data_IF_572148656989
#
_entry.id   IF_572148656989
#
_cell.length_a   1.000
_cell.length_b   1.000
_cell.length_c   1.000
_cell.angle_alpha   90.00
_cell.angle_beta   90.00
_cell.angle_gamma   90.00
#
_symmetry.space_group_name_H-M   'P 1'
#
loop_
_entity.id
_entity.type
_entity.pdbx_description
1 polymer ?
#
# COMPACT_ATOMS: atom_id res chain seq x y z
N UNK A 1 17.54 -5.95 13.00
CA UNK A 1 16.13 -5.93 12.14
C UNK A 1 16.22 -4.53 10.76
N UNK A 2 15.67 -4.94 9.40
CA UNK A 2 15.51 -4.03 8.79
C UNK A 2 13.84 -3.91 8.14
N UNK A 3 13.68 -2.55 8.10
CA UNK A 3 12.84 -2.29 7.89
C UNK A 3 12.18 -1.46 6.14
N UNK A 4 11.84 -2.36 5.21
CA UNK A 4 12.43 -1.98 4.30
C UNK A 4 11.07 -0.75 3.41
N UNK A 5 10.94 0.44 3.61
CA UNK A 5 10.05 1.05 2.94
C UNK A 5 10.33 2.30 2.07
N UNK A 6 11.44 1.56 1.54
CA UNK A 6 12.20 3.19 0.38
C UNK A 6 11.38 1.94 -0.88
N UNK A 7 10.93 3.08 -1.70
CA UNK A 7 10.08 2.88 -3.04
C UNK A 7 9.40 4.05 -3.58
N UNK A 8 9.15 4.23 -4.80
CA UNK A 8 8.63 5.54 -5.46
C UNK A 8 7.17 5.18 -5.88
N UNK A 9 5.92 5.56 -5.46
CA UNK A 9 4.09 5.75 -5.39
C UNK A 9 4.33 6.52 -7.14
N UNK A 10 4.83 6.92 -7.80
CA UNK A 10 4.88 7.82 -8.96
C UNK A 10 6.49 7.93 -9.75
N UNK A 11 6.38 8.17 -10.80
CA UNK A 11 7.13 8.38 -11.62
C UNK A 11 6.85 8.73 -12.80
N UNK A 12 7.74 9.09 -13.62
CA UNK A 12 7.19 10.35 -14.92
C UNK A 12 7.50 9.08 -15.69
N UNK A 13 8.42 7.95 -15.63
CA UNK A 13 8.66 6.63 -16.25
C UNK A 13 8.19 5.60 -16.12
N UNK A 14 7.73 4.84 -16.62
CA UNK A 14 6.95 3.32 -16.14
C UNK A 14 8.29 2.76 -15.66
N UNK A 15 9.23 2.17 -16.42
CA UNK A 15 10.19 2.03 -15.56
C UNK A 15 11.39 1.99 -14.54
N UNK A 16 10.94 3.45 -14.32
CA UNK A 16 11.60 3.35 -12.69
C UNK A 16 11.12 2.99 -11.76
N UNK A 17 9.47 2.78 -11.64
CA UNK A 17 8.59 1.65 -10.93
C UNK A 17 9.54 0.30 -10.66
N UNK A 18 9.91 -0.11 -11.80
CA UNK A 18 10.62 -1.66 -11.59
C UNK A 18 11.77 -1.93 -11.29
N UNK A 19 12.80 -0.40 -11.75
CA UNK A 19 14.56 -0.22 -10.99
C UNK A 19 14.37 0.33 -10.25
N UNK A 20 13.12 0.78 -8.98
CA UNK A 20 13.26 1.27 -7.35
C UNK A 20 12.39 0.38 -6.78
N UNK A 21 11.37 -0.04 -7.02
CA UNK A 21 10.59 -1.34 -6.33
C UNK A 21 11.01 -2.68 -6.17
N UNK A 22 11.28 -2.99 -7.61
CA UNK A 22 11.41 -4.71 -7.69
C UNK A 22 12.68 -4.36 -7.51
N UNK A 23 13.49 -3.98 -8.61
CA UNK A 23 15.45 -4.29 -8.81
C UNK A 23 15.89 -3.62 -7.09
N UNK A 24 15.46 -2.34 -6.76
CA UNK A 24 15.69 -1.75 -5.16
C UNK A 24 15.99 -2.38 -4.37
N UNK A 25 14.50 -3.41 -4.11
CA UNK A 25 14.38 -4.76 -3.32
C UNK A 25 15.36 -6.20 -3.27
N UNK A 26 15.00 -6.22 -4.35
CA UNK A 26 16.19 -7.79 -4.59
C UNK A 26 17.77 -7.53 -4.46
N UNK A 27 18.31 -6.22 -4.76
CA UNK A 27 19.73 -5.95 -4.60
C UNK A 27 19.96 -5.79 -3.05
N UNK A 28 18.76 -5.16 -1.81
CA UNK A 28 18.97 -5.11 -1.08
C UNK A 28 19.06 -5.99 -0.17
N UNK A 29 17.93 -7.01 -0.61
CA UNK A 29 18.11 -8.77 -0.20
C UNK A 29 19.16 -9.39 -0.18
N UNK A 30 19.96 -9.38 -1.45
CA UNK A 30 21.13 -9.99 -2.08
C UNK A 30 22.27 -9.11 -1.21
N UNK A 31 22.39 -8.02 -1.01
CA UNK A 31 23.15 -7.13 -0.43
C UNK A 31 23.34 -8.13 1.37
N UNK A 32 21.87 -7.96 1.81
CA UNK A 32 22.27 -8.65 3.07
C UNK A 32 23.05 -9.89 3.15
N UNK A 33 22.34 -10.88 1.77
CA UNK A 33 22.34 -12.30 1.87
C UNK A 33 24.14 -12.51 1.84
N UNK A 34 24.87 -11.40 0.80
CA UNK A 34 26.26 -11.68 0.52
C UNK A 34 26.88 -11.58 1.75
N UNK A 35 26.86 -10.20 2.64
CA UNK A 35 27.58 -9.53 3.74
C UNK A 35 26.98 -10.66 4.72
N UNK A 36 26.18 -11.54 4.16
CA UNK A 36 25.58 -12.69 5.59
C UNK A 36 25.36 -11.80 6.60
N UNK A 37 24.68 -10.43 6.55
CA UNK A 37 24.17 -9.85 8.36
C UNK A 37 23.57 -10.65 9.01
N UNK A 38 23.75 -10.73 9.91
CA UNK A 38 22.50 -11.83 10.95
C UNK A 38 21.25 -10.48 11.66
N UNK A 39 20.60 -10.72 10.15
CA UNK A 39 19.42 -9.99 10.70
C UNK A 39 18.52 -10.78 11.34
N UNK A 40 17.38 -10.42 12.62
CA UNK A 40 16.25 -11.01 13.21
C UNK A 40 15.22 -11.23 11.62
N UNK A 41 14.94 -9.97 11.08
CA UNK A 41 13.60 -10.00 10.68
C UNK A 41 14.05 -8.92 9.10
N UNK A 42 13.09 -9.00 8.22
CA UNK A 42 13.44 -8.08 7.53
C UNK A 42 11.75 -7.99 7.20
N UNK A 43 10.96 -6.34 6.97
CA UNK A 43 10.20 -6.32 7.13
C UNK A 43 9.80 -5.21 5.68
N UNK A 44 9.12 -5.59 4.90
CA UNK A 44 8.95 -5.08 3.37
C UNK A 44 7.31 -4.33 3.53
N UNK A 45 7.18 -3.08 3.28
CA UNK A 45 6.51 -2.39 2.92
C UNK A 45 5.83 -2.55 1.55
N UNK A 46 4.79 -2.93 1.10
CA UNK A 46 4.32 -3.35 -0.23
C UNK A 46 2.87 -2.46 -0.34
N UNK A 47 1.94 -2.73 -0.94
CA UNK A 47 0.46 -2.15 -0.99
C UNK A 47 -0.45 -3.29 -1.58
N UNK A 48 -1.35 -2.93 -0.96
CA UNK A 48 -2.98 -3.76 -2.10
C UNK A 48 -2.83 -3.46 -3.37
N UNK A 49 -2.51 -2.38 -3.36
CA UNK A 49 -2.33 -2.54 -5.54
C UNK A 49 -1.86 -3.66 -6.30
N UNK A 50 -1.04 -4.56 -5.18
CA UNK A 50 -0.76 -5.88 -5.78
C UNK A 50 -1.83 -6.66 -6.16
N UNK A 51 -3.22 -6.56 -5.69
CA UNK A 51 -4.46 -7.47 -6.41
C UNK A 51 -4.90 -6.64 -7.02
N UNK A 52 -4.82 -4.98 -7.72
CA UNK A 52 -5.64 -4.59 -9.04
C UNK A 52 -7.44 -4.86 -8.62
N UNK A 53 -7.91 -4.56 -9.42
CA UNK A 53 -9.28 -4.43 -9.35
C UNK A 53 -10.06 -6.02 -9.76
N UNK A 54 -9.40 -6.93 -8.71
CA UNK A 54 -10.07 -8.31 -8.70
C UNK A 54 -11.76 -8.42 -8.95
N UNK A 55 -12.27 -8.15 -7.85
CA UNK A 55 -13.51 -7.98 -7.47
C UNK A 55 -14.36 -6.87 -7.86
N UNK A 56 -14.39 -6.58 -8.95
CA UNK A 56 -15.10 -4.95 -9.39
C UNK A 56 -16.69 -5.12 -9.87
N UNK A 57 -17.05 -6.98 -9.51
CA UNK A 57 -18.62 -7.09 -10.31
C UNK A 57 -19.19 -6.76 -9.14
N UNK A 58 -20.47 -6.73 -9.45
CA UNK A 58 -21.74 -7.16 -8.45
C UNK A 58 -22.17 -7.88 -8.39
N UNK A 59 -22.46 -8.49 -6.70
CA UNK A 59 -21.95 -7.85 -5.75
C UNK A 59 -20.45 -7.57 -5.27
N UNK A 60 -19.84 -6.65 -4.83
CA UNK A 60 -18.56 -6.48 -4.53
C UNK A 60 -18.28 -7.66 -3.14
N UNK A 61 -17.41 -7.71 -3.45
CA UNK A 61 -16.72 -8.76 -2.68
C UNK A 61 -15.39 -8.10 -1.61
N UNK A 62 -15.04 -8.94 -0.83
CA UNK A 62 -13.95 -8.14 -0.06
C UNK A 62 -12.34 -8.76 -0.77
N UNK A 63 -11.52 -8.16 -0.99
CA UNK A 63 -10.24 -8.91 -1.29
C UNK A 63 -9.53 -9.59 -0.20
N UNK A 64 -9.41 -11.18 -0.18
CA UNK A 64 -8.77 -11.52 1.07
C UNK A 64 -7.29 -12.43 0.78
N UNK A 65 -6.67 -12.64 1.71
CA UNK A 65 -5.18 -13.02 1.30
C UNK A 65 -4.91 -14.59 0.61
N UNK A 66 -6.24 -15.34 0.28
CA UNK A 66 -6.48 -16.38 0.07
C UNK A 66 -6.76 -15.96 -1.71
N UNK A 67 -6.94 -14.49 -2.21
CA UNK A 67 -7.42 -14.54 -3.04
C UNK A 67 -5.61 -14.35 -4.02
N UNK A 68 -5.90 -14.31 -5.40
CA UNK A 68 -4.42 -13.72 -6.13
C UNK A 68 -4.12 -12.70 -6.59
N UNK A 69 -3.19 -12.16 -6.51
CA UNK A 69 -2.50 -10.94 -7.11
C UNK A 69 -2.71 -11.08 -8.76
N UNK A 70 -3.03 -9.80 -8.99
CA UNK A 70 -3.49 -9.21 -10.61
C UNK A 70 -3.31 -7.91 -10.63
N UNK A 71 -2.01 -7.00 -10.40
CA UNK A 71 -2.21 -6.01 -10.89
C UNK A 71 -2.26 -5.14 -12.21
N UNK A 72 -3.11 -4.12 -11.90
CA UNK A 72 -3.21 -3.29 -13.19
C UNK A 72 -2.85 -1.96 -13.40
N UNK A 73 -1.77 -1.34 -12.38
CA UNK A 73 -1.04 -0.28 -12.29
C UNK A 73 0.64 -1.03 -12.55
N UNK A 74 0.89 -0.52 -13.08
CA UNK A 74 2.23 -0.31 -12.97
C UNK A 74 3.70 -0.64 -11.62
N UNK A 75 2.74 0.60 -11.11
CA UNK A 75 3.04 0.84 -9.36
C UNK A 75 2.78 -0.69 -8.78
N UNK A 76 1.32 -1.48 -8.68
CA UNK A 76 1.07 -2.52 -8.34
C UNK A 76 2.42 -4.05 -8.65
N UNK A 77 2.36 -3.70 -10.11
CA UNK A 77 3.36 -4.92 -10.96
C UNK A 77 4.73 -4.94 -10.21
N UNK A 78 5.67 -3.81 -9.95
CA UNK A 78 6.81 -3.44 -9.55
C UNK A 78 6.66 -4.03 -7.59
N UNK A 79 5.39 -3.83 -7.07
CA UNK A 79 5.58 -4.31 -6.23
C UNK A 79 5.53 -5.82 -5.98
N UNK A 80 4.39 -5.88 -6.66
CA UNK A 80 4.30 -7.68 -6.38
C UNK A 80 5.66 -8.35 -6.95
N UNK A 81 6.19 -8.03 -7.82
CA UNK A 81 7.58 -8.60 -8.42
C UNK A 81 8.61 -8.55 -7.01
N UNK A 82 8.25 -7.24 -6.41
CA UNK A 82 9.51 -6.99 -5.44
C UNK A 82 9.00 -8.21 -4.19
N UNK A 83 7.81 -8.87 -3.69
CA UNK A 83 7.28 -9.80 -3.41
C UNK A 83 7.88 -10.94 -3.78
N UNK A 84 7.60 -11.52 -4.92
CA UNK A 84 7.91 -12.57 -5.74
C UNK A 84 9.24 -13.07 -5.36
N UNK A 85 10.42 -11.80 -5.61
CA UNK A 85 11.93 -11.48 -5.52
C UNK A 85 12.23 -12.61 -4.13
N UNK A 86 11.20 -11.66 -2.77
CA UNK A 86 11.08 -12.30 -1.54
C UNK A 86 11.24 -13.38 -1.52
N UNK A 87 9.84 -14.13 -2.34
CA UNK A 87 9.05 -15.52 -2.12
C UNK A 87 9.94 -16.44 -2.49
N UNK A 88 10.76 -16.32 -3.63
CA UNK A 88 11.62 -16.84 -4.60
C UNK A 88 12.43 -17.23 -4.06
N UNK A 89 13.92 -16.45 -3.22
CA UNK A 89 14.73 -16.96 -3.18
C UNK A 89 14.87 -16.86 -1.47
N UNK A 90 15.87 -17.96 -1.57
CA UNK A 90 16.07 -18.41 0.00
C UNK A 90 17.54 -17.71 0.61
N UNK A 91 16.85 -16.73 0.67
CA UNK A 91 17.57 -15.70 1.28
C UNK A 91 18.32 -15.46 2.63
N UNK A 92 17.85 -17.18 3.33
CA UNK A 92 18.19 -17.08 4.74
C UNK A 92 17.88 -16.33 5.52
N UNK A 93 16.85 -15.20 5.64
CA UNK A 93 16.41 -14.92 6.96
C UNK A 93 15.05 -14.60 6.98
N UNK A 94 14.49 -14.63 7.98
CA UNK A 94 13.05 -14.50 8.30
C UNK A 94 12.32 -12.90 7.39
N UNK A 95 11.52 -13.03 6.20
CA UNK A 95 10.71 -11.63 6.15
C UNK A 95 9.70 -11.89 6.11
N UNK A 96 8.93 -10.08 5.99
CA UNK A 96 7.21 -10.10 6.40
C UNK A 96 7.39 -8.98 5.34
N UNK A 97 5.90 -9.44 5.19
CA UNK A 97 5.10 -7.88 4.06
C UNK A 97 3.98 -7.77 4.34
N UNK A 98 4.19 -6.19 4.43
CA UNK A 98 2.99 -5.69 4.97
C UNK A 98 2.45 -5.03 3.51
N UNK A 99 0.61 -5.19 3.33
CA UNK A 99 0.39 -4.63 2.23
C UNK A 99 -0.94 -3.87 2.81
N UNK A 100 -0.52 -1.92 3.03
CA UNK A 100 -0.84 -1.36 3.31
C UNK A 100 -2.43 -0.87 2.57
N UNK A 101 -3.35 -0.52 2.70
CA UNK A 101 -4.29 -0.04 1.65
C UNK A 101 -3.68 1.68 1.39
N UNK A 102 -4.87 2.37 1.42
CA UNK A 102 -4.41 4.02 1.03
C UNK A 102 -4.21 4.37 2.59
N UNK A 103 -2.83 4.93 2.48
CA UNK A 103 -2.40 5.22 3.68
C UNK A 103 -2.56 6.85 4.02
N UNK A 104 -3.13 7.25 4.82
CA UNK A 104 -3.34 8.99 5.26
C UNK A 104 -2.56 9.17 6.43
N UNK A 105 -2.40 10.49 6.68
CA UNK A 105 -2.10 11.25 7.72
C UNK A 105 -1.29 12.60 7.29
N UNK A 106 -0.34 12.80 8.23
CA UNK A 106 0.46 14.01 8.43
C UNK A 106 1.55 13.76 7.29
N UNK A 107 1.89 14.32 6.25
CA UNK A 107 2.79 14.79 5.11
C UNK A 107 2.77 13.94 3.96
N UNK A 108 1.50 13.23 3.93
CA UNK A 108 0.47 12.73 3.05
C UNK A 108 -0.14 13.77 1.99
N UNK A 109 -0.03 13.93 0.15
CA UNK A 109 -0.23 14.86 -0.47
C UNK A 109 -1.04 14.43 -1.11
N UNK A 110 -2.15 13.42 -1.61
CA UNK A 110 -2.63 13.08 -2.87
C UNK A 110 -3.98 13.85 -1.75
N UNK A 111 -4.66 13.12 -0.37
CA UNK A 111 -5.68 13.35 0.05
C UNK A 111 -5.79 14.34 1.07
N UNK A 112 -4.93 15.47 1.13
CA UNK A 112 -4.13 16.41 1.25
C UNK A 112 -5.00 17.67 0.28
N UNK A 113 -4.48 17.24 -1.19
CA UNK A 113 -4.15 18.12 -2.31
C UNK A 113 -6.11 18.28 -2.87
N UNK A 114 -6.55 16.93 -2.29
CA UNK A 114 -8.04 16.39 -2.84
C UNK A 114 -8.58 17.57 -1.54
N UNK A 115 -8.72 17.49 0.04
CA UNK A 115 -9.47 18.16 0.66
C UNK A 115 -9.22 19.72 0.54
N UNK A 116 -8.09 20.30 0.01
CA UNK A 116 -7.80 21.71 -0.41
C UNK A 116 -8.55 21.97 -1.50
N UNK A 117 -8.77 21.25 -3.03
CA UNK A 117 -10.00 21.05 -3.73
C UNK A 117 -10.71 21.58 -3.91
N UNK A 118 -11.15 20.40 -2.78
CA UNK A 118 -13.17 20.83 -2.15
C UNK A 118 -13.22 21.89 -1.40
N UNK A 119 -11.80 22.26 -0.41
CA UNK A 119 -12.10 23.44 0.47
C UNK A 119 -11.78 25.24 -0.62
N UNK A 120 -11.74 24.88 -1.49
CA UNK A 120 -11.66 25.71 -3.30
C UNK A 120 -12.83 25.17 -4.04
N UNK A 121 -13.77 24.71 -3.28
CA UNK A 121 -15.32 24.34 -4.32
C UNK A 121 -14.87 23.69 -5.59
N UNK A 122 -13.81 22.72 -5.39
CA UNK A 122 -13.93 21.76 -6.94
C UNK A 122 -13.66 20.56 -6.08
N UNK A 123 -15.00 19.64 -5.78
CA UNK A 123 -14.83 18.35 -5.48
C UNK A 123 -15.07 17.57 -7.23
N UNK A 124 -13.97 17.34 -7.05
CA UNK A 124 -13.62 15.76 -8.80
C UNK A 124 -13.95 14.31 -8.16
N UNK A 125 -15.19 13.96 -8.37
CA UNK A 125 -15.40 12.66 -8.24
C UNK A 125 -14.77 12.01 -9.46
N UNK A 126 -14.04 11.03 -9.09
CA UNK A 126 -13.54 9.87 -10.27
C UNK A 126 -14.42 8.80 -10.81
N UNK A 127 -14.62 9.13 -11.98
CA UNK A 127 -15.69 7.80 -12.48
C UNK A 127 -16.89 8.24 -12.04
N UNK A 128 -17.71 7.34 -12.93
CA UNK A 128 -19.48 7.39 -12.83
C UNK A 128 -19.84 6.01 -12.05
N UNK A 129 -18.86 5.64 -11.54
CA UNK A 129 -19.21 3.96 -11.03
C UNK A 129 -18.71 4.30 -9.45
N UNK A 130 -19.78 3.43 -8.80
CA UNK A 130 -19.40 2.98 -6.88
C UNK A 130 -17.99 2.79 -7.30
N UNK A 131 -17.27 3.41 -6.33
CA UNK A 131 -15.82 2.77 -6.13
C UNK A 131 -15.31 2.46 -4.31
N UNK A 132 -15.33 1.43 -3.81
CA UNK A 132 -15.18 1.61 -2.56
C UNK A 132 -13.49 1.10 -2.37
N UNK A 133 -13.52 1.92 -1.31
CA UNK A 133 -11.59 2.46 -0.88
C UNK A 133 -11.71 2.35 0.76
N UNK A 134 -10.60 1.54 0.94
CA UNK A 134 -10.38 1.13 2.33
C UNK A 134 -9.14 2.50 3.06
N UNK A 135 -8.58 2.75 3.58
CA UNK A 135 -7.62 3.50 4.29
C UNK A 135 -7.34 2.87 5.76
N UNK A 136 -5.48 3.49 5.80
CA UNK A 136 -5.31 2.94 7.30
C UNK A 136 -4.70 4.59 7.80
N UNK A 137 -4.64 4.54 8.54
CA UNK A 137 -3.80 5.81 9.75
C UNK A 137 -2.35 5.29 9.41
N UNK A 138 -1.39 6.11 8.95
CA UNK A 138 -0.24 6.40 9.25
C UNK A 138 0.82 5.54 10.29
N UNK A 139 0.06 6.56 11.40
CA UNK A 139 0.50 5.80 12.61
C UNK A 139 0.53 3.88 13.21
N UNK A 140 -0.89 3.79 12.69
CA UNK A 140 -1.15 2.61 12.47
C UNK A 140 -0.17 1.43 11.53
N UNK A 141 0.13 1.83 10.35
CA UNK A 141 1.16 0.96 9.74
C UNK A 141 2.33 1.26 10.67
N UNK A 142 2.60 2.36 11.33
CA UNK A 142 4.19 2.26 12.21
C UNK A 142 3.45 1.07 13.30
N UNK A 143 2.74 1.29 13.80
CA UNK A 143 2.52 -0.39 14.50
C UNK A 143 2.76 -1.42 14.57
N UNK A 144 1.94 -1.21 13.25
CA UNK A 144 1.80 -2.84 12.60
C UNK A 144 3.29 -3.37 12.31
N UNK A 145 4.64 -2.11 11.99
CA UNK A 145 5.49 -2.64 11.14
C UNK A 145 6.20 -3.05 12.50
N UNK A 146 6.06 -2.52 14.29
CA UNK A 146 6.90 -2.64 15.08
C UNK A 146 6.04 -4.35 15.40
N UNK A 147 4.65 -4.74 15.32
CA UNK A 147 4.12 -5.89 15.73
C UNK A 147 4.54 -6.83 14.68
N UNK A 148 5.07 -6.65 13.48
CA UNK A 148 5.99 -7.34 12.82
C UNK A 148 7.02 -7.91 13.01
N UNK A 149 7.88 -6.95 13.42
CA UNK A 149 9.17 -6.96 14.21
C UNK A 149 9.15 -8.11 15.23
N UNK A 150 8.40 -7.86 16.21
CA UNK A 150 8.42 -8.65 17.05
C UNK A 150 7.24 -10.18 17.26
N UNK A 151 6.19 -9.82 16.47
CA UNK A 151 5.14 -11.59 16.04
C UNK A 151 5.36 -11.65 15.31
N UNK A 152 4.78 -10.80 14.26
CA UNK A 152 4.94 -11.98 12.92
C UNK A 152 5.66 -12.79 12.36
N UNK A 153 5.12 -13.83 11.63
CA UNK A 153 5.57 -14.99 10.43
C UNK A 153 5.82 -14.56 9.67
N UNK A 154 6.95 -15.46 9.87
CA UNK A 154 7.89 -15.25 8.36
C UNK A 154 7.41 -15.88 7.35
N UNK A 155 7.57 -15.49 6.31
CA UNK A 155 6.79 -15.52 4.89
C UNK A 155 5.41 -15.07 4.90
N UNK A 156 4.78 -14.30 5.74
CA UNK A 156 3.56 -14.17 6.05
C UNK A 156 3.40 -12.63 5.10
N UNK A 157 1.84 -12.40 4.78
CA UNK A 157 1.46 -11.15 3.57
C UNK A 157 0.48 -10.55 4.94
N UNK A 158 0.49 -9.49 5.14
CA UNK A 158 -0.78 -9.19 5.66
C UNK A 158 -1.18 -7.79 5.57
N UNK A 159 -2.69 -7.76 5.61
CA UNK A 159 -3.32 -6.76 4.79
C UNK A 159 -3.45 -5.54 5.85
N UNK A 160 -3.01 -4.23 5.75
CA UNK A 160 -3.40 -3.36 6.58
C UNK A 160 -4.63 -2.56 6.50
N UNK A 161 -5.54 -2.26 6.89
CA UNK A 161 -6.88 -1.16 7.24
C UNK A 161 -7.37 -0.74 8.45
N UNK A 162 -8.16 0.43 8.35
CA UNK A 162 -8.99 0.23 9.83
C UNK A 162 -10.03 -0.32 9.99
N UNK A 163 -9.84 -1.22 9.33
CA UNK A 163 -11.44 -2.46 8.89
C UNK A 163 -13.22 -1.56 8.33
N UNK A 164 -12.90 -0.36 7.91
CA UNK A 164 -13.82 -0.03 7.42
C UNK A 164 -13.76 -0.15 5.63
N UNK A 165 -14.99 0.19 5.47
CA UNK A 165 -15.15 0.48 3.64
C UNK A 165 -15.98 1.44 3.59
N UNK A 166 -15.56 2.45 2.54
CA UNK A 166 -15.48 4.39 2.18
C UNK A 166 -15.72 4.05 0.62
N UNK A 167 -16.75 4.61 0.89
CA UNK A 167 -17.56 5.05 -0.96
C UNK A 167 -16.93 6.47 -1.11
N UNK A 168 -16.46 6.56 -2.20
CA UNK A 168 -15.44 8.35 -2.89
C UNK A 168 -16.52 9.22 -1.98
N UNK A 169 -18.06 9.06 -2.44
CA UNK A 169 -18.49 10.37 -1.75
C UNK A 169 -18.55 10.48 -0.14
N UNK A 170 -18.44 9.03 0.20
CA UNK A 170 -18.49 9.37 1.37
C UNK A 170 -17.40 10.34 1.96
N UNK A 171 -16.18 10.10 1.68
CA UNK A 171 -15.23 10.64 1.66
C UNK A 171 -14.92 11.76 1.70
N UNK A 172 -15.36 12.44 0.27
CA UNK A 172 -15.84 14.17 0.19
C UNK A 172 -16.96 14.50 1.13
N UNK A 173 -17.68 13.66 1.39
CA UNK A 173 -18.64 14.10 2.46
C UNK A 173 -18.30 14.53 3.89
N UNK A 174 -17.45 13.81 4.35
CA UNK A 174 -16.50 13.87 5.63
C UNK A 174 -15.53 15.34 5.55
N UNK A 175 -14.89 15.55 4.23
CA UNK A 175 -13.97 16.79 4.11
C UNK A 175 -15.09 17.88 4.30
N UNK A 176 -16.27 17.92 3.23
CA UNK A 176 -17.00 18.98 3.57
C UNK A 176 -17.45 19.42 5.11
N UNK A 177 -17.63 18.48 5.73
CA UNK A 177 -18.66 18.01 7.43
C UNK A 177 -17.15 19.21 7.95
N UNK A 178 -15.82 18.76 8.18
CA UNK A 178 -14.94 18.93 8.83
C UNK A 178 -14.87 20.65 8.33
N UNK A 179 -14.72 21.00 7.16
CA UNK A 179 -14.57 21.97 6.91
C UNK A 179 -15.65 23.08 6.53
N UNK A 180 -16.99 22.95 7.35
CA UNK A 180 -18.08 23.51 7.50
C UNK A 180 -19.00 24.00 6.84
N UNK A 181 -18.76 23.66 5.12
CA UNK A 181 -18.94 24.06 4.11
C UNK A 181 -20.20 23.35 3.46
N UNK A 182 -21.50 23.64 3.57
CA UNK A 182 -22.98 23.00 2.57
C UNK A 182 -22.45 22.45 1.31
N UNK A 183 -22.96 21.78 0.77
CA UNK A 183 -22.85 21.31 -0.90
C UNK A 183 -23.77 22.15 -1.50
N UNK A 184 -23.40 22.92 -2.51
CA UNK A 184 -24.36 24.29 -3.52
C UNK A 184 -24.29 22.54 -4.71
#
# INVERSE_FOLDING_TARGET
>A
YIVHAAGVTKCLHTADFERVNTEGTRHLAEAIQTVKMPIKRFVYLSSLSVFGAIKEQMPYEEITENDHPKPNTAYGKSKLKAEECLDSAEYGFPYIVLRPTGVYGPRERDYFLMAKSIQNHLDFAVGYRRQDITFVYVKDVVQAVFLALDHGKSGRKYFLSDGQVYQSSTFSNLIHNEIGRPWW
#
